data_IF_370357292058
#
_entry.id   IF_370357292058
#
_cell.length_a   1.000
_cell.length_b   1.000
_cell.length_c   1.000
_cell.angle_alpha   90.00
_cell.angle_beta   90.00
_cell.angle_gamma   90.00
#
_symmetry.space_group_name_H-M   'P 1'
#
loop_
_entity.id
_entity.type
_entity.pdbx_description
1 polymer ?
#
# COMPACT_ATOMS: atom_id res chain seq x y z
N UNK A 1 5.29 -6.04 -33.29
CA UNK A 1 6.29 -6.09 -35.20
C UNK A 1 7.36 -6.36 -34.61
N UNK A 2 7.75 -7.23 -35.02
CA UNK A 2 9.45 -7.46 -35.77
C UNK A 2 10.28 -6.72 -36.60
N UNK A 3 11.42 -5.81 -35.96
CA UNK A 3 12.17 -5.15 -37.07
C UNK A 3 13.14 -6.12 -37.05
N UNK A 4 13.20 -6.76 -38.36
CA UNK A 4 14.52 -7.60 -38.79
C UNK A 4 15.08 -6.55 -39.91
N UNK A 5 16.68 -5.81 -39.29
CA UNK A 5 17.74 -4.99 -39.93
C UNK A 5 18.29 -6.35 -40.68
N UNK A 6 18.63 -6.54 -42.03
CA UNK A 6 20.08 -6.53 -42.56
C UNK A 6 21.10 -5.99 -42.42
N UNK A 7 22.18 -6.43 -41.96
CA UNK A 7 23.45 -5.66 -41.71
C UNK A 7 23.49 -4.54 -43.34
N UNK A 8 23.59 -2.99 -42.86
CA UNK A 8 24.49 -2.54 -44.11
C UNK A 8 25.67 -3.07 -44.58
N UNK A 9 25.85 -2.80 -45.90
CA UNK A 9 27.36 -2.97 -46.70
C UNK A 9 28.37 -1.99 -45.88
N UNK A 10 29.01 -2.44 -45.61
CA UNK A 10 30.70 -1.95 -45.14
C UNK A 10 30.63 -1.54 -47.13
N UNK A 11 31.30 -0.32 -46.98
CA UNK A 11 31.37 -0.03 -48.54
C UNK A 11 33.17 -0.89 -48.93
N UNK A 12 32.84 -1.55 -49.78
CA UNK A 12 34.04 -2.30 -50.21
C UNK A 12 33.92 -2.68 -51.74
N UNK A 13 34.18 -2.15 -52.80
CA UNK A 13 33.81 -2.10 -54.05
C UNK A 13 32.93 -3.26 -54.83
N UNK A 14 32.20 -2.77 -55.65
CA UNK A 14 30.56 -2.93 -56.36
C UNK A 14 30.74 -3.92 -57.53
N UNK A 15 31.88 -4.98 -57.95
CA UNK A 15 32.35 -5.48 -58.95
C UNK A 15 33.35 -6.46 -59.11
N UNK A 16 32.70 -7.70 -58.80
CA UNK A 16 33.38 -8.92 -58.81
C UNK A 16 33.46 -10.04 -57.78
N UNK A 17 32.11 -10.57 -57.75
CA UNK A 17 32.21 -12.60 -57.36
C UNK A 17 31.42 -12.47 -57.19
N UNK A 18 30.70 -14.11 -57.37
CA UNK A 18 29.86 -14.55 -57.63
C UNK A 18 28.52 -14.52 -56.08
N UNK A 19 26.98 -14.17 -56.90
CA UNK A 19 26.24 -14.19 -55.95
C UNK A 19 25.39 -15.44 -55.91
N UNK A 20 26.16 -16.52 -56.21
CA UNK A 20 25.82 -18.06 -55.58
C UNK A 20 26.41 -18.86 -54.68
N UNK A 21 27.77 -18.43 -54.17
CA UNK A 21 28.85 -18.50 -53.11
C UNK A 21 28.55 -18.21 -51.85
N UNK A 22 27.84 -16.97 -51.99
CA UNK A 22 27.91 -16.54 -50.45
C UNK A 22 26.66 -17.39 -49.51
N UNK A 23 27.56 -17.88 -48.31
CA UNK A 23 26.84 -18.31 -47.18
C UNK A 23 25.90 -17.22 -47.19
N UNK A 24 24.53 -17.54 -46.36
CA UNK A 24 23.37 -16.76 -46.36
C UNK A 24 23.92 -16.10 -45.13
N UNK A 25 23.85 -14.46 -44.87
CA UNK A 25 24.31 -13.84 -43.64
C UNK A 25 23.25 -14.23 -42.35
N UNK A 26 23.90 -14.40 -41.17
CA UNK A 26 23.39 -14.95 -40.27
C UNK A 26 22.35 -13.64 -39.85
N UNK A 27 21.03 -13.68 -39.84
CA UNK A 27 20.01 -12.62 -39.06
C UNK A 27 20.37 -12.72 -38.21
N UNK A 28 20.40 -11.66 -37.62
CA UNK A 28 20.75 -10.99 -36.08
C UNK A 28 19.68 -10.42 -35.64
N UNK A 29 18.89 -10.77 -34.29
CA UNK A 29 17.65 -10.12 -34.07
C UNK A 29 18.17 -8.85 -33.37
N UNK A 30 18.37 -7.16 -33.75
CA UNK A 30 18.60 -6.42 -32.65
C UNK A 30 17.44 -5.89 -32.13
N UNK A 31 16.48 -6.55 -32.22
CA UNK A 31 15.57 -5.34 -31.02
C UNK A 31 14.17 -6.85 -30.96
N UNK A 32 13.82 -7.31 -29.51
CA UNK A 32 14.64 -7.47 -28.63
C UNK A 32 15.45 -8.15 -29.09
N UNK A 33 16.76 -7.38 -28.53
CA UNK A 33 18.08 -8.38 -28.90
C UNK A 33 18.46 -9.69 -28.57
N UNK A 34 19.05 -10.53 -29.21
CA UNK A 34 19.10 -11.99 -28.54
C UNK A 34 19.62 -12.17 -27.17
N UNK A 35 19.22 -12.35 -25.97
CA UNK A 35 19.44 -12.47 -24.76
C UNK A 35 18.74 -11.58 -23.76
N UNK A 36 17.81 -11.93 -23.27
CA UNK A 36 17.58 -10.89 -22.16
C UNK A 36 18.99 -11.29 -21.19
N UNK A 37 19.41 -9.75 -21.06
CA UNK A 37 20.76 -9.52 -19.50
C UNK A 37 20.55 -10.55 -18.97
N UNK A 38 21.29 -11.21 -18.19
CA UNK A 38 21.58 -12.59 -17.36
C UNK A 38 21.78 -11.79 -16.05
N UNK A 39 20.72 -11.20 -15.93
CA UNK A 39 20.94 -10.45 -14.13
C UNK A 39 19.45 -10.60 -13.81
N UNK A 40 19.43 -11.52 -12.62
CA UNK A 40 18.16 -11.89 -12.10
C UNK A 40 17.40 -12.95 -12.88
N UNK A 41 17.44 -14.31 -12.52
CA UNK A 41 17.14 -15.51 -13.25
C UNK A 41 15.40 -15.66 -12.64
N UNK A 42 14.93 -15.06 -13.70
CA UNK A 42 13.10 -15.43 -12.94
C UNK A 42 13.02 -17.17 -12.72
N UNK A 43 12.89 -17.44 -11.42
CA UNK A 43 12.29 -18.27 -10.96
C UNK A 43 11.96 -19.61 -11.86
N UNK A 44 12.83 -20.90 -11.81
CA UNK A 44 12.09 -21.54 -12.99
C UNK A 44 10.45 -21.75 -12.96
N UNK A 45 10.18 -22.04 -12.04
CA UNK A 45 8.37 -22.41 -11.41
C UNK A 45 7.47 -20.56 -12.10
N UNK A 46 7.71 -19.42 -12.14
CA UNK A 46 7.51 -18.78 -12.59
C UNK A 46 8.09 -18.31 -13.84
N UNK A 47 8.65 -18.66 -14.09
CA UNK A 47 9.14 -18.81 -15.82
C UNK A 47 7.85 -19.81 -16.76
N UNK A 48 8.15 -21.20 -15.86
CA UNK A 48 6.90 -22.58 -16.33
C UNK A 48 5.72 -21.55 -16.39
N UNK A 49 5.05 -20.75 -15.30
CA UNK A 49 3.54 -20.44 -15.31
C UNK A 49 3.62 -19.21 -16.26
N UNK A 50 4.62 -18.75 -16.90
CA UNK A 50 4.15 -17.36 -17.50
C UNK A 50 4.54 -18.41 -19.08
N UNK A 51 4.97 -18.93 -19.29
CA UNK A 51 5.46 -19.79 -20.38
C UNK A 51 3.68 -20.42 -20.70
N UNK A 52 3.12 -21.34 -19.71
CA UNK A 52 1.86 -21.67 -19.68
C UNK A 52 0.62 -21.12 -20.18
N UNK A 53 0.70 -19.74 -19.93
CA UNK A 53 -0.29 -18.10 -19.97
C UNK A 53 0.10 -18.31 -21.41
N UNK A 54 1.57 -17.75 -21.75
CA UNK A 54 2.01 -17.27 -23.19
C UNK A 54 1.66 -18.48 -24.60
N UNK A 55 1.62 -19.73 -24.25
CA UNK A 55 1.10 -20.70 -24.64
C UNK A 55 -0.46 -20.75 -24.69
N UNK A 56 -1.39 -21.33 -23.65
CA UNK A 56 -2.43 -20.27 -24.30
C UNK A 56 -3.25 -19.52 -24.68
N UNK A 57 -2.38 -18.15 -24.75
CA UNK A 57 -2.73 -17.03 -25.18
C UNK A 57 -2.51 -17.53 -26.65
N UNK A 58 -1.27 -17.74 -27.51
CA UNK A 58 -1.04 -18.47 -28.72
C UNK A 58 -2.40 -19.44 -29.36
N UNK A 59 -2.92 -20.17 -28.59
CA UNK A 59 -3.62 -21.34 -28.91
C UNK A 59 -5.28 -20.27 -28.62
N UNK A 60 -5.47 -18.97 -28.30
CA UNK A 60 -6.44 -18.18 -28.49
C UNK A 60 -7.47 -19.46 -27.49
N UNK A 61 -6.85 -19.86 -26.16
CA UNK A 61 -7.59 -19.74 -24.99
C UNK A 61 -7.58 -18.88 -23.80
N UNK A 62 -8.37 -17.75 -24.53
CA UNK A 62 -8.10 -16.30 -23.74
C UNK A 62 -8.11 -16.16 -21.93
N UNK A 63 -9.41 -16.95 -21.61
CA UNK A 63 -9.48 -17.07 -20.18
C UNK A 63 -8.94 -18.13 -19.73
N UNK A 64 -8.01 -19.00 -20.28
CA UNK A 64 -6.94 -19.93 -19.60
C UNK A 64 -5.74 -19.25 -19.14
N UNK A 65 -5.20 -18.26 -20.44
CA UNK A 65 -4.00 -17.33 -20.31
C UNK A 65 -4.00 -16.35 -19.13
N UNK A 66 -5.63 -15.84 -19.07
CA UNK A 66 -5.27 -14.76 -18.02
C UNK A 66 -5.78 -15.62 -16.13
N UNK A 67 -6.28 -17.11 -16.36
CA UNK A 67 -6.40 -17.81 -15.11
C UNK A 67 -5.22 -17.98 -15.13
N UNK A 68 -3.93 -18.11 -15.89
CA UNK A 68 -2.45 -18.38 -15.43
C UNK A 68 -1.78 -17.54 -14.64
N UNK A 69 -1.91 -16.02 -15.52
CA UNK A 69 -1.25 -15.13 -14.94
C UNK A 69 -2.28 -14.61 -13.23
N UNK A 70 -2.90 -15.31 -12.82
CA UNK A 70 -3.43 -15.09 -11.73
C UNK A 70 -2.67 -16.12 -10.83
N UNK A 71 -2.77 -17.37 -11.13
CA UNK A 71 -1.63 -18.11 -10.41
C UNK A 71 0.29 -17.94 -10.62
N UNK A 72 0.01 -17.48 -11.58
CA UNK A 72 1.89 -16.38 -11.60
C UNK A 72 1.92 -15.31 -10.19
N UNK A 73 0.87 -14.52 -10.22
CA UNK A 73 0.72 -13.48 -9.10
C UNK A 73 0.70 -14.44 -7.94
N UNK A 74 0.13 -15.44 -7.83
CA UNK A 74 0.03 -16.33 -6.73
C UNK A 74 1.44 -16.66 -6.16
N UNK A 75 2.01 -17.36 -7.19
CA UNK A 75 3.55 -17.65 -7.30
C UNK A 75 4.51 -16.77 -6.74
N UNK A 76 4.46 -15.53 -7.54
CA UNK A 76 5.37 -14.27 -7.44
C UNK A 76 5.20 -14.06 -5.54
N UNK A 77 3.69 -13.95 -4.88
CA UNK A 77 3.67 -13.75 -3.86
C UNK A 77 4.13 -14.85 -2.78
N UNK A 78 4.14 -16.50 -3.19
CA UNK A 78 5.23 -17.03 -2.52
C UNK A 78 6.47 -17.21 -2.14
N UNK A 79 7.14 -16.56 -3.93
CA UNK A 79 8.29 -16.62 -3.77
C UNK A 79 8.98 -15.39 -3.05
N UNK A 80 8.34 -14.73 -2.65
CA UNK A 80 8.96 -13.25 -1.92
C UNK A 80 8.50 -13.40 -0.69
N UNK A 81 7.89 -14.67 -0.16
CA UNK A 81 7.65 -15.60 1.31
C UNK A 81 6.25 -14.52 1.91
N UNK A 82 5.64 -14.73 1.42
CA UNK A 82 4.13 -13.81 1.02
C UNK A 82 2.84 -15.15 0.75
N UNK A 83 2.40 -15.41 1.97
CA UNK A 83 1.24 -16.38 1.79
C UNK A 83 0.26 -16.43 2.26
N UNK A 84 -0.18 -15.05 2.94
CA UNK A 84 -1.54 -14.69 3.47
C UNK A 84 -2.96 -14.88 2.21
N UNK A 85 -4.05 -14.92 3.05
CA UNK A 85 -5.11 -15.53 1.78
C UNK A 85 -5.70 -14.27 2.17
N UNK A 86 -6.73 -13.21 1.38
CA UNK A 86 -6.65 -13.36 -0.07
C UNK A 86 -5.49 -12.60 -0.58
N UNK A 87 -5.49 -13.12 -1.68
CA UNK A 87 -4.48 -12.26 -3.03
C UNK A 87 -4.46 -11.18 -2.72
N UNK A 88 -5.45 -10.33 -2.44
CA UNK A 88 -5.28 -8.48 -2.50
C UNK A 88 -4.34 -8.85 -1.36
N UNK A 89 -4.54 -9.58 -0.13
CA UNK A 89 -4.09 -9.12 1.25
C UNK A 89 -2.33 -9.10 0.55
N UNK A 90 -2.21 -10.03 0.41
CA UNK A 90 -0.81 -10.69 -0.48
C UNK A 90 0.06 -9.74 -1.14
N UNK A 91 -0.61 -9.23 -2.34
CA UNK A 91 -0.33 -8.09 -2.60
C UNK A 91 -0.02 -6.90 -2.12
N UNK A 92 -0.95 -6.28 -1.19
CA UNK A 92 -0.46 -5.17 -0.68
C UNK A 92 0.53 -5.60 0.42
N UNK A 93 0.42 -6.55 1.02
CA UNK A 93 1.96 -7.28 1.80
C UNK A 93 3.11 -7.17 0.92
N UNK A 94 3.14 -7.51 -0.19
CA UNK A 94 4.54 -7.10 -1.34
C UNK A 94 4.54 -5.63 -1.05
N UNK A 95 3.54 -4.78 -1.40
CA UNK A 95 3.58 -2.96 -1.37
C UNK A 95 4.64 -2.79 0.06
N UNK A 96 3.70 -3.22 0.98
CA UNK A 96 4.39 -3.17 2.78
C UNK A 96 5.86 -3.28 2.79
N UNK A 97 6.05 -4.42 2.07
CA UNK A 97 7.77 -4.90 2.21
C UNK A 97 8.42 -3.90 1.31
N UNK A 98 8.22 -3.03 0.65
CA UNK A 98 8.72 -2.37 -0.76
C UNK A 98 9.30 -2.91 -1.60
N UNK A 99 8.66 -4.21 -2.33
CA UNK A 99 8.99 -5.22 -3.28
C UNK A 99 7.95 -4.41 -4.91
N UNK A 100 6.99 -3.91 -4.32
CA UNK A 100 6.17 -3.07 -5.89
C UNK A 100 5.51 -2.00 -5.08
N UNK A 101 5.82 -0.90 -5.97
CA UNK A 101 5.30 0.45 -6.12
C UNK A 101 3.51 0.48 -6.00
N UNK A 102 2.96 1.64 -6.10
CA UNK A 102 1.73 1.68 -6.16
C UNK A 102 0.90 1.55 -7.51
N UNK A 103 1.84 1.90 -8.79
CA UNK A 103 1.09 1.73 -9.81
C UNK A 103 1.45 0.38 -10.30
N UNK A 104 2.53 -0.36 -9.96
CA UNK A 104 2.20 -1.71 -10.21
C UNK A 104 1.31 -2.93 -9.11
N UNK A 105 1.05 -2.11 -8.00
CA UNK A 105 -0.09 -2.68 -7.16
C UNK A 105 -1.44 -2.76 -7.75
N UNK A 106 -1.90 -1.62 -8.40
CA UNK A 106 -2.70 -1.36 -9.47
C UNK A 106 -2.92 -2.46 -10.16
N UNK A 107 -1.81 -2.78 -11.07
CA UNK A 107 -1.85 -3.65 -12.31
C UNK A 107 -1.77 -5.04 -11.67
N UNK A 108 -1.49 -5.35 -10.65
CA UNK A 108 -1.43 -6.78 -9.72
C UNK A 108 -2.96 -6.84 -9.26
N UNK A 109 -3.77 -6.28 -8.83
CA UNK A 109 -4.89 -6.16 -8.67
C UNK A 109 -5.82 -5.87 -9.70
N UNK A 110 -5.64 -5.14 -10.62
CA UNK A 110 -6.52 -5.87 -11.65
C UNK A 110 -6.50 -6.79 -12.42
N UNK A 111 -5.21 -7.48 -12.88
CA UNK A 111 -4.56 -8.65 -13.26
C UNK A 111 -5.52 -9.60 -12.85
N UNK A 112 -5.54 -9.65 -10.91
CA UNK A 112 -6.09 -10.55 -10.07
C UNK A 112 -7.47 -10.67 -10.27
N UNK A 113 -8.10 -9.30 -10.24
CA UNK A 113 -9.87 -9.16 -10.50
C UNK A 113 -10.04 -9.85 -12.14
N UNK A 114 -9.26 -9.65 -13.13
CA UNK A 114 -9.65 -10.42 -14.48
C UNK A 114 -9.51 -12.07 -14.50
N UNK A 115 -8.25 -12.10 -13.67
CA UNK A 115 -8.21 -13.59 -13.49
C UNK A 115 -8.92 -14.05 -12.28
N UNK A 116 -9.87 -13.68 -11.48
CA UNK A 116 -11.14 -14.40 -11.16
C UNK A 116 -12.04 -13.89 -11.80
N UNK A 117 -12.32 -13.21 -12.98
CA UNK A 117 -13.86 -13.66 -13.52
C UNK A 117 -13.55 -14.47 -14.70
N UNK A 118 -12.38 -14.77 -15.21
CA UNK A 118 -12.26 -15.68 -16.10
C UNK A 118 -11.93 -17.09 -15.35
N UNK A 119 -12.15 -17.21 -14.06
CA UNK A 119 -12.56 -18.61 -13.27
C UNK A 119 -13.84 -18.78 -13.43
N UNK A 120 -14.90 -18.01 -13.53
CA UNK A 120 -16.19 -18.15 -13.17
C UNK A 120 -16.60 -18.40 -14.58
N UNK A 121 -17.18 -19.66 -14.67
CA UNK A 121 -18.39 -20.38 -15.69
C UNK A 121 -19.17 -19.34 -16.24
N UNK A 122 -20.10 -18.20 -15.24
CA UNK A 122 -20.65 -17.17 -15.83
C UNK A 122 -19.96 -15.81 -16.31
N UNK A 123 -19.25 -15.97 -15.71
CA UNK A 123 -18.23 -14.52 -16.65
C UNK A 123 -18.10 -14.83 -18.41
N UNK A 124 -18.27 -13.37 -18.69
CA UNK A 124 -18.16 -13.44 -20.36
C UNK A 124 -17.05 -13.90 -20.79
N UNK A 125 -16.74 -13.81 -22.56
CA UNK A 125 -16.10 -14.44 -22.80
C UNK A 125 -14.73 -13.47 -23.06
N UNK A 126 -13.61 -13.24 -22.17
CA UNK A 126 -12.29 -12.54 -22.25
C UNK A 126 -12.03 -12.41 -23.79
N UNK A 127 -12.26 -10.69 -23.86
CA UNK A 127 -11.50 -10.18 -25.12
C UNK A 127 -9.64 -10.84 -25.17
N UNK A 128 -9.75 -10.53 -26.48
CA UNK A 128 -8.62 -11.62 -26.98
C UNK A 128 -7.26 -9.96 -26.76
N UNK A 129 -7.56 -9.34 -27.01
CA UNK A 129 -6.86 -8.03 -26.30
C UNK A 129 -6.72 -8.08 -24.79
N UNK A 130 -7.85 -7.94 -23.77
CA UNK A 130 -7.31 -8.36 -22.49
C UNK A 130 -6.70 -9.23 -22.10
N UNK A 131 -6.83 -10.11 -22.65
CA UNK A 131 -5.82 -11.40 -22.48
C UNK A 131 -4.46 -11.26 -22.80
N UNK A 132 -4.40 -10.63 -23.98
CA UNK A 132 -2.71 -10.13 -24.13
C UNK A 132 -2.25 -8.98 -23.70
N UNK A 133 -2.55 -7.68 -23.01
CA UNK A 133 -2.74 -6.91 -22.13
C UNK A 133 -2.20 -7.80 -20.63
N UNK A 134 -2.78 -8.66 -20.31
CA UNK A 134 -2.96 -9.49 -18.94
C UNK A 134 -1.64 -10.16 -18.84
N UNK A 135 -1.22 -10.85 -20.24
CA UNK A 135 0.41 -11.73 -20.14
C UNK A 135 0.88 -10.87 -20.29
N UNK A 136 1.50 -9.41 -20.95
CA UNK A 136 2.19 -7.99 -21.30
C UNK A 136 2.65 -7.25 -20.13
N UNK A 137 1.41 -6.97 -18.82
CA UNK A 137 1.33 -6.44 -17.82
C UNK A 137 2.05 -7.64 -16.98
N UNK A 138 1.63 -8.65 -16.78
CA UNK A 138 2.57 -9.85 -15.63
C UNK A 138 3.65 -10.04 -16.29
N UNK A 139 4.31 -9.46 -17.20
CA UNK A 139 5.54 -9.82 -17.65
C UNK A 139 6.43 -9.06 -17.35
N UNK A 140 5.74 -7.35 -17.44
CA UNK A 140 6.57 -6.19 -16.88
C UNK A 140 6.50 -6.56 -15.23
N UNK A 141 6.10 -7.03 -14.86
CA UNK A 141 5.96 -7.13 -13.23
C UNK A 141 6.72 -8.17 -12.50
N UNK A 142 7.12 -9.16 -13.79
CA UNK A 142 8.17 -10.24 -13.16
C UNK A 142 9.94 -9.17 -13.55
N UNK A 143 9.94 -9.02 -14.77
CA UNK A 143 10.55 -7.92 -15.31
C UNK A 143 11.28 -6.86 -14.13
N UNK A 144 10.23 -6.06 -13.44
CA UNK A 144 10.43 -5.27 -12.93
C UNK A 144 11.26 -6.16 -11.38
N UNK A 145 10.26 -6.94 -10.99
CA UNK A 145 10.67 -7.59 -9.48
C UNK A 145 12.49 -8.39 -10.13
N UNK A 146 11.94 -9.44 -10.46
CA UNK A 146 13.09 -10.30 -10.61
C UNK A 146 14.44 -9.46 -11.68
N UNK A 147 14.55 -8.58 -12.32
CA UNK A 147 15.18 -8.29 -13.70
C UNK A 147 15.82 -6.63 -13.34
N UNK A 148 15.18 -5.32 -13.33
CA UNK A 148 15.23 -4.34 -12.57
C UNK A 148 15.66 -4.19 -11.53
N UNK A 149 14.93 -4.43 -10.86
CA UNK A 149 15.17 -4.75 -8.94
C UNK A 149 16.39 -5.14 -8.88
N UNK A 150 16.94 -6.27 -9.09
CA UNK A 150 18.52 -6.91 -9.10
C UNK A 150 19.62 -5.85 -9.26
N UNK A 151 19.23 -5.53 -10.74
CA UNK A 151 20.16 -4.46 -11.85
C UNK A 151 20.41 -3.28 -10.96
N UNK A 152 19.26 -2.47 -10.61
CA UNK A 152 19.63 -1.44 -10.22
C UNK A 152 20.13 -1.96 -8.83
N UNK A 153 19.86 -2.61 -8.11
CA UNK A 153 20.90 -2.98 -6.94
C UNK A 153 22.05 -2.94 -7.04
N UNK A 154 22.44 -3.78 -7.69
CA UNK A 154 24.09 -3.60 -8.18
C UNK A 154 24.75 -2.75 -8.77
N UNK A 155 23.89 -1.78 -9.86
CA UNK A 155 24.46 -0.52 -10.32
C UNK A 155 24.49 0.72 -9.34
N UNK A 156 23.69 0.13 -7.90
CA UNK A 156 23.85 1.08 -6.78
C UNK A 156 24.90 0.93 -5.79
N UNK A 157 25.26 -0.50 -5.68
CA UNK A 157 26.43 -0.83 -5.09
C UNK A 157 27.59 -0.12 -5.83
N UNK A 158 27.67 -0.57 -7.08
CA UNK A 158 29.45 -0.41 -8.02
C UNK A 158 29.10 1.42 -8.13
N UNK A 159 28.52 2.10 -8.01
CA UNK A 159 28.51 3.57 -7.79
C UNK A 159 28.86 4.27 -6.63
N UNK A 160 28.03 3.69 -5.38
CA UNK A 160 28.54 3.54 -4.40
C UNK A 160 29.88 3.47 -3.71
N UNK A 161 30.37 2.36 -4.10
CA UNK A 161 31.74 2.01 -4.46
C UNK A 161 32.88 2.93 -5.08
N UNK A 162 32.02 3.37 -6.02
CA UNK A 162 32.89 4.08 -7.22
C UNK A 162 32.90 5.82 -6.09
N UNK A 163 32.74 5.83 -5.29
CA UNK A 163 32.21 7.19 -4.25
C UNK A 163 31.03 8.01 -4.43
N UNK A 164 30.17 7.38 -5.34
CA UNK A 164 28.81 8.35 -5.52
C UNK A 164 28.24 8.27 -4.72
N UNK A 165 27.71 9.62 -3.62
CA UNK A 165 26.68 9.21 -3.19
C UNK A 165 25.32 9.25 -2.97
N UNK A 166 24.19 8.34 -3.00
CA UNK A 166 23.01 8.50 -3.75
C UNK A 166 21.94 9.58 -2.13
N UNK A 167 21.34 10.63 -2.90
CA UNK A 167 19.91 10.87 -1.45
C UNK A 167 19.51 9.96 -0.86
N UNK A 168 18.86 9.61 0.05
CA UNK A 168 18.16 8.44 0.36
C UNK A 168 17.02 8.39 -0.33
N UNK A 169 16.18 7.84 -0.68
CA UNK A 169 14.69 7.72 -1.65
C UNK A 169 14.08 8.58 -1.06
N UNK A 170 13.68 9.87 -1.98
CA UNK A 170 12.61 10.54 -1.22
C UNK A 170 11.06 9.68 -0.50
N UNK A 171 11.43 9.77 0.85
CA UNK A 171 10.32 9.25 1.41
C UNK A 171 8.38 9.50 1.14
N UNK A 172 7.75 8.70 1.12
CA UNK A 172 6.55 9.00 0.36
C UNK A 172 6.43 10.19 1.09
N UNK A 173 5.93 11.77 0.71
CA UNK A 173 6.16 12.95 1.67
C UNK A 173 4.61 12.77 2.20
N UNK A 174 3.92 12.14 3.25
CA UNK A 174 3.20 12.16 4.38
C UNK A 174 2.09 13.17 4.00
N UNK A 175 1.16 13.56 4.10
CA UNK A 175 0.47 14.87 4.26
C UNK A 175 0.77 15.26 5.30
N UNK A 176 1.06 17.11 4.91
CA UNK A 176 1.58 17.95 5.92
C UNK A 176 0.59 18.31 6.91
N UNK A 177 -0.06 17.19 7.97
CA UNK A 177 -1.39 17.57 8.94
C UNK A 177 -0.61 17.98 9.93
N UNK A 178 -1.56 18.58 11.05
CA UNK A 178 -1.44 19.02 12.30
C UNK A 178 -0.62 17.69 13.16
N UNK A 179 -1.30 16.66 12.68
CA UNK A 179 -0.95 15.63 13.61
C UNK A 179 0.75 14.87 13.25
N UNK A 180 0.96 14.79 11.76
CA UNK A 180 2.31 14.67 11.11
C UNK A 180 3.27 15.34 11.47
N UNK A 181 2.62 16.66 11.38
CA UNK A 181 3.77 17.85 11.85
C UNK A 181 3.97 17.50 13.61
N UNK A 182 3.23 17.08 14.37
CA UNK A 182 3.10 17.26 15.76
C UNK A 182 4.25 16.26 16.04
N UNK A 183 4.34 14.91 15.83
CA UNK A 183 4.72 13.14 15.31
C UNK A 183 6.04 13.75 15.08
N UNK A 184 6.53 14.35 14.33
CA UNK A 184 8.30 14.80 13.52
C UNK A 184 8.86 15.98 14.68
N UNK A 185 8.02 17.06 14.93
CA UNK A 185 8.07 17.65 16.06
C UNK A 185 8.91 16.85 17.07
N UNK A 186 7.79 16.37 17.74
CA UNK A 186 7.81 15.39 18.95
C UNK A 186 9.03 14.52 19.01
N UNK A 187 9.74 14.05 17.29
CA UNK A 187 10.51 13.01 17.23
C UNK A 187 9.95 11.85 17.93
N UNK A 188 8.53 11.16 17.67
CA UNK A 188 8.14 10.10 17.79
C UNK A 188 8.26 9.10 16.45
N UNK A 189 8.86 7.71 17.13
CA UNK A 189 7.99 6.95 16.13
C UNK A 189 6.88 6.98 16.01
N UNK A 190 6.68 6.73 14.34
CA UNK A 190 5.15 6.62 14.08
C UNK A 190 5.26 5.46 12.45
N UNK A 191 4.07 5.27 11.92
CA UNK A 191 4.43 4.40 10.99
C UNK A 191 2.41 5.30 10.28
N UNK A 192 2.68 5.38 9.02
CA UNK A 192 1.48 6.15 8.42
C UNK A 192 0.75 5.00 7.32
N UNK A 193 -0.57 5.02 7.69
CA UNK A 193 -1.60 3.78 6.61
C UNK A 193 -2.30 4.40 6.19
N UNK A 194 -2.16 4.21 4.65
CA UNK A 194 -3.60 4.97 3.87
C UNK A 194 -4.34 4.23 3.58
N UNK A 195 -5.37 4.48 3.65
CA UNK A 195 -7.18 3.69 3.27
C UNK A 195 -7.47 4.33 2.09
N UNK A 196 -8.81 3.66 0.75
CA UNK A 196 -9.29 4.06 0.23
C UNK A 196 -10.74 5.25 0.92
N UNK A 197 -10.54 6.26 0.29
CA UNK A 197 -11.62 7.23 1.28
C UNK A 197 -12.11 7.43 -0.72
N UNK A 198 -13.86 7.16 -0.70
CA UNK A 198 -14.52 7.83 -1.37
C UNK A 198 -15.62 8.86 -1.40
N UNK A 199 -14.87 10.20 -1.53
CA UNK A 199 -15.78 11.27 -0.73
C UNK A 199 -17.69 11.43 -0.88
N UNK A 200 -18.06 10.63 -2.22
CA UNK A 200 -19.54 10.30 -2.37
C UNK A 200 -19.92 9.10 -1.62
N UNK A 201 -19.04 8.32 -0.79
CA UNK A 201 -19.65 7.29 0.32
C UNK A 201 -19.13 7.80 1.85
N UNK A 202 -20.23 8.04 2.71
CA UNK A 202 -19.97 8.12 4.34
C UNK A 202 -19.41 7.27 4.52
N UNK A 203 -18.14 7.20 5.57
CA UNK A 203 -17.22 5.69 5.74
C UNK A 203 -17.73 6.05 7.40
N UNK A 204 -18.03 5.39 8.39
CA UNK A 204 -17.77 5.18 10.05
C UNK A 204 -16.39 4.91 9.94
N UNK A 205 -15.85 4.87 11.33
CA UNK A 205 -14.49 4.58 11.64
C UNK A 205 -14.27 3.54 11.69
N UNK A 206 -15.48 2.57 12.03
CA UNK A 206 -15.67 0.92 11.90
C UNK A 206 -14.99 0.42 10.76
N UNK A 207 -15.72 1.13 9.67
CA UNK A 207 -15.37 0.48 8.27
C UNK A 207 -13.79 0.79 7.94
N UNK A 208 -13.26 2.01 8.31
CA UNK A 208 -11.46 1.87 8.42
C UNK A 208 -10.86 0.99 9.11
N UNK A 209 -11.24 0.21 10.61
CA UNK A 209 -10.47 -0.63 10.71
C UNK A 209 -10.88 -2.02 10.00
N UNK A 210 -11.62 -2.35 9.43
CA UNK A 210 -12.19 -3.29 8.67
C UNK A 210 -10.88 -3.44 7.41
N UNK A 211 -10.82 -2.32 6.37
CA UNK A 211 -10.27 -1.81 5.56
C UNK A 211 -8.49 -1.93 5.56
N UNK A 212 -8.09 -1.63 7.20
CA UNK A 212 -6.87 -1.34 7.72
C UNK A 212 -6.88 -3.02 8.04
N UNK A 213 -7.37 -3.74 8.31
CA UNK A 213 -7.46 -5.36 8.66
C UNK A 213 -7.17 -5.20 10.69
N UNK A 214 -7.15 -4.33 11.04
CA UNK A 214 -7.12 -3.40 12.80
C UNK A 214 -8.20 -3.82 13.54
N UNK A 215 -8.49 -4.21 14.70
CA UNK A 215 -9.33 -4.23 15.56
C UNK A 215 -9.95 -2.82 15.91
N UNK A 216 -11.12 -2.62 16.09
CA UNK A 216 -11.72 -1.71 16.59
C UNK A 216 -11.44 -0.86 18.06
N UNK A 217 -10.62 -2.14 18.82
CA UNK A 217 -10.06 -1.19 19.91
C UNK A 217 -8.88 -0.77 19.90
N UNK A 218 -7.98 -0.78 19.23
CA UNK A 218 -6.92 -0.62 18.72
C UNK A 218 -7.25 1.13 17.48
N UNK A 219 -8.26 1.48 17.39
CA UNK A 219 -8.46 2.18 16.71
C UNK A 219 -9.18 3.65 17.60
N UNK A 220 -8.24 4.56 17.84
CA UNK A 220 -8.81 5.52 18.89
C UNK A 220 -8.97 6.97 18.47
N UNK A 221 -10.79 7.18 18.70
CA UNK A 221 -11.24 8.59 18.47
C UNK A 221 -10.72 9.91 19.00
N UNK A 222 -10.72 11.23 18.78
CA UNK A 222 -10.43 12.17 19.25
C UNK A 222 -11.97 12.79 20.07
N UNK A 223 -12.52 13.18 20.69
CA UNK A 223 -13.94 13.66 20.96
C UNK A 223 -13.58 15.02 21.59
N UNK A 224 -14.03 16.46 21.37
CA UNK A 224 -13.91 17.62 21.91
C UNK A 224 -14.92 17.28 22.89
N UNK A 225 -15.20 17.69 24.25
CA UNK A 225 -15.76 18.28 24.85
C UNK A 225 -15.55 19.48 25.70
N UNK A 226 -16.69 19.82 26.63
CA UNK A 226 -16.70 21.11 27.51
C UNK A 226 -16.69 20.20 28.82
N UNK A 227 -15.86 20.44 29.86
CA UNK A 227 -15.88 20.20 31.46
C UNK A 227 -16.08 21.45 32.17
N UNK A 228 -17.38 22.02 32.74
CA UNK A 228 -17.93 23.26 33.24
C UNK A 228 -16.92 24.54 32.61
N UNK A 229 -17.30 24.16 31.38
CA UNK A 229 -17.23 25.38 30.05
C UNK A 229 -15.58 25.43 29.39
N UNK A 230 -14.63 24.43 29.84
CA UNK A 230 -13.62 24.70 29.03
C UNK A 230 -13.48 23.22 28.54
N UNK A 231 -12.38 23.38 27.51
CA UNK A 231 -12.26 22.56 26.42
C UNK A 231 -11.75 21.53 26.50
N UNK A 232 -11.87 20.57 26.79
CA UNK A 232 -10.95 19.32 27.21
C UNK A 232 -11.34 18.10 25.94
N UNK A 233 -9.97 17.34 25.98
CA UNK A 233 -9.98 16.41 24.73
C UNK A 233 -10.54 14.91 25.19
N UNK A 234 -10.73 14.28 24.74
CA UNK A 234 -10.96 12.88 25.67
C UNK A 234 -10.92 11.89 24.07
N UNK A 235 -9.81 11.22 24.59
CA UNK A 235 -9.36 10.17 23.52
C UNK A 235 -9.66 8.62 23.98
N UNK A 236 -10.56 7.71 23.13
CA UNK A 236 -10.77 6.82 23.40
C UNK A 236 -11.33 5.45 22.40
N UNK A 237 -11.53 4.41 22.24
CA UNK A 237 -11.65 3.54 21.28
C UNK A 237 -12.77 4.01 20.22
N UNK A 238 -12.55 3.76 19.38
CA UNK A 238 -13.92 3.68 18.12
C UNK A 238 -15.43 3.40 18.68
N UNK A 239 -15.14 1.57 18.96
CA UNK A 239 -15.92 0.99 19.73
C UNK A 239 -16.34 1.73 20.79
N UNK A 240 -16.30 2.68 21.47
CA UNK A 240 -16.42 2.92 22.89
C UNK A 240 -17.43 4.20 22.89
N UNK A 241 -18.46 4.42 24.41
CA UNK A 241 -18.75 6.02 24.25
C UNK A 241 -17.85 6.31 25.50
N UNK A 242 -17.88 7.69 25.19
CA UNK A 242 -17.10 8.66 26.69
C UNK A 242 -18.32 8.76 27.78
N UNK A 243 -17.57 8.25 28.99
CA UNK A 243 -18.41 8.64 29.93
C UNK A 243 -17.81 10.11 30.47
N UNK A 244 -18.93 10.92 30.22
CA UNK A 244 -18.92 12.02 30.47
C UNK A 244 -18.74 12.40 31.94
N UNK A 245 -19.15 11.36 32.77
CA UNK A 245 -19.33 11.50 34.41
C UNK A 245 -17.63 11.59 34.88
N UNK A 246 -17.26 10.23 34.35
CA UNK A 246 -15.91 9.86 34.50
C UNK A 246 -14.88 11.11 33.65
N UNK A 247 -15.08 11.51 32.87
CA UNK A 247 -14.58 12.46 31.56
C UNK A 247 -14.31 13.65 33.27
N UNK A 248 -15.25 13.93 32.90
CA UNK A 248 -15.20 15.24 34.06
C UNK A 248 -14.32 15.24 35.51
N UNK A 249 -14.61 13.98 35.92
CA UNK A 249 -13.97 13.90 37.69
C UNK A 249 -12.13 13.70 36.96
N UNK A 250 -12.15 12.90 35.78
CA UNK A 250 -10.64 12.57 34.96
C UNK A 250 -10.26 14.45 34.88
N UNK A 251 -10.66 15.34 34.65
CA UNK A 251 -10.24 16.39 34.07
C UNK A 251 -10.45 17.44 35.44
N UNK A 252 -10.87 17.28 36.51
CA UNK A 252 -11.07 17.94 37.69
C UNK A 252 -12.50 18.66 38.05
N UNK A 253 -13.27 18.94 37.25
CA UNK A 253 -14.33 18.94 36.96
C UNK A 253 -16.34 18.52 37.63
N UNK A 254 -16.67 19.42 37.25
CA UNK A 254 -18.11 18.57 38.13
C UNK A 254 -19.18 18.04 36.66
N UNK A 255 -18.97 18.54 35.87
CA UNK A 255 -19.91 18.08 34.48
C UNK A 255 -19.05 18.51 33.19
N UNK A 256 -19.61 17.57 32.32
CA UNK A 256 -19.26 17.29 31.02
C UNK A 256 -19.97 17.12 29.99
N UNK A 257 -19.87 17.75 28.60
CA UNK A 257 -21.06 17.95 27.39
C UNK A 257 -19.59 17.63 26.58
N UNK A 258 -20.72 17.03 25.61
CA UNK A 258 -19.80 16.83 24.03
C UNK A 258 -19.99 18.17 23.17
N UNK A 259 -19.12 18.53 22.79
CA UNK A 259 -18.91 19.59 21.73
C UNK A 259 -20.04 19.14 20.48
N UNK A 260 -21.09 20.37 20.05
CA UNK A 260 -21.39 20.55 18.90
C UNK A 260 -20.65 20.06 17.37
N UNK A 261 -21.04 20.00 16.32
CA UNK A 261 -20.24 20.14 15.03
C UNK A 261 -19.96 21.47 14.73
N UNK A 262 -20.62 22.52 14.94
CA UNK A 262 -19.82 23.85 14.67
C UNK A 262 -18.84 24.05 15.40
N UNK A 263 -19.11 23.46 16.96
CA UNK A 263 -18.04 23.94 17.61
C UNK A 263 -16.80 23.19 17.42
N UNK A 264 -16.56 21.72 17.19
CA UNK A 264 -15.44 21.28 16.31
C UNK A 264 -15.40 21.83 15.37
N UNK A 265 -15.83 22.62 14.37
CA UNK A 265 -15.07 23.05 13.10
C UNK A 265 -14.40 23.79 13.03
N UNK A 266 -14.45 24.36 14.19
CA UNK A 266 -13.50 26.13 14.28
C UNK A 266 -11.97 25.57 14.58
N UNK A 267 -11.60 24.25 14.76
CA UNK A 267 -10.48 23.57 14.97
C UNK A 267 -9.93 23.12 13.35
N UNK A 268 -11.12 23.08 12.36
CA UNK A 268 -10.30 23.61 10.89
C UNK A 268 -9.75 22.19 9.97
N UNK A 269 -10.31 21.00 10.92
CA UNK A 269 -9.99 19.78 10.27
C UNK A 269 -11.05 18.99 9.70
N UNK A 270 -11.19 18.46 8.76
CA UNK A 270 -11.89 17.66 8.00
C UNK A 270 -13.01 16.27 9.19
N UNK A 271 -11.44 15.72 9.79
CA UNK A 271 -11.33 14.92 10.77
C UNK A 271 -10.69 14.88 12.23
N UNK A 272 -11.68 14.82 13.28
CA UNK A 272 -10.60 14.95 14.30
C UNK A 272 -10.06 14.11 14.65
N UNK A 273 -8.51 14.56 14.26
CA UNK A 273 -7.32 13.51 14.92
C UNK A 273 -6.96 13.87 16.63
N UNK A 274 -6.93 13.27 18.01
CA UNK A 274 -6.34 13.73 19.06
C UNK A 274 -5.26 14.59 18.39
N UNK A 275 -4.20 14.54 17.77
CA UNK A 275 -3.08 14.84 17.29
C UNK A 275 -3.47 15.96 17.00
N UNK A 276 -4.23 16.45 16.56
CA UNK A 276 -4.75 17.69 15.93
C UNK A 276 -5.12 19.16 16.54
N UNK A 277 -5.32 18.57 17.76
CA UNK A 277 -6.04 19.52 18.63
C UNK A 277 -4.90 20.12 19.08
N UNK A 278 -5.27 21.51 19.36
CA UNK A 278 -4.05 22.50 20.10
C UNK A 278 -3.62 22.00 21.80
N UNK A 279 -2.04 22.09 21.36
CA UNK A 279 -1.68 21.59 22.54
C UNK A 279 -2.16 21.93 24.09
N UNK A 280 -2.47 23.31 23.97
CA UNK A 280 -3.34 24.29 25.31
C UNK A 280 -4.76 23.54 25.79
N UNK A 281 -5.02 22.47 25.24
CA UNK A 281 -6.33 21.82 25.20
C UNK A 281 -6.11 20.48 26.11
N UNK A 282 -6.23 20.43 27.28
CA UNK A 282 -5.85 19.23 28.21
C UNK A 282 -6.49 18.14 27.91
N UNK A 283 -5.97 17.02 27.69
CA UNK A 283 -6.54 15.36 27.27
C UNK A 283 -6.52 14.42 28.18
N UNK A 284 -7.74 14.16 27.77
CA UNK A 284 -7.60 12.17 28.76
C UNK A 284 -7.67 11.87 27.78
N UNK A 285 -6.54 10.54 27.86
CA UNK A 285 -6.55 9.04 27.32
C UNK A 285 -7.37 8.28 27.75
N UNK A 286 -8.03 7.08 27.67
CA UNK A 286 -8.30 6.04 28.36
C UNK A 286 -7.47 4.76 28.26
N UNK A 287 -7.56 4.47 29.74
CA UNK A 287 -6.18 3.64 30.00
C UNK A 287 -6.59 2.13 28.82
N UNK A 288 -7.63 1.88 28.21
CA UNK A 288 -7.99 0.70 26.86
C UNK A 288 -6.15 1.00 26.16
N UNK A 289 -6.17 2.19 25.89
CA UNK A 289 -5.04 2.15 25.05
C UNK A 289 -3.60 1.49 25.13
N UNK A 290 -3.42 1.60 26.68
CA UNK A 290 -1.50 1.00 27.56
C UNK A 290 -2.10 -0.03 27.16
N UNK A 291 -2.86 -1.01 27.09
CA UNK A 291 -3.11 -2.34 26.70
C UNK A 291 -2.48 -2.80 25.53
N UNK A 292 -2.55 -2.68 24.23
CA UNK A 292 -2.14 -2.79 23.03
C UNK A 292 -0.46 -2.04 22.85
N UNK A 293 -0.20 -2.80 21.83
CA UNK A 293 1.41 -2.58 21.30
C UNK A 293 1.83 -1.34 20.73
N UNK A 294 0.74 -1.29 19.95
CA UNK A 294 0.41 0.01 19.05
C UNK A 294 -0.98 0.31 18.71
N UNK A 295 -1.54 1.44 19.23
CA UNK A 295 -2.78 2.44 18.56
C UNK A 295 -2.78 3.03 17.46
N UNK A 296 -3.95 3.22 16.50
CA UNK A 296 -3.90 4.24 15.51
C UNK A 296 -5.04 5.28 15.42
N UNK A 297 -4.73 6.73 15.46
CA UNK A 297 -5.24 7.45 15.43
C UNK A 297 -5.53 8.51 13.98
N UNK A 298 -6.84 9.41 14.11
CA UNK A 298 -6.61 9.63 12.62
C UNK A 298 -5.94 10.86 12.30
N UNK A 299 -4.98 11.43 11.30
CA UNK A 299 -4.34 12.06 10.97
C UNK A 299 -4.99 13.24 10.63
N UNK A 300 -6.26 13.81 10.86
CA UNK A 300 -6.91 14.88 10.83
C UNK A 300 -7.14 15.10 9.04
N UNK A 301 -7.25 13.98 8.27
CA UNK A 301 -7.69 13.91 6.68
C UNK A 301 -7.66 12.53 6.71
N UNK A 302 -9.11 12.45 5.73
CA UNK A 302 -9.84 11.11 5.09
C UNK A 302 -8.43 10.63 4.44
N UNK A 303 -8.89 9.03 4.50
CA UNK A 303 -7.69 7.75 3.59
C UNK A 303 -6.21 7.84 4.29
N UNK A 304 -5.72 8.58 5.28
CA UNK A 304 -4.90 7.90 6.24
C UNK A 304 -5.21 8.13 7.78
N UNK A 305 -4.33 6.70 8.40
CA UNK A 305 -4.14 6.77 9.90
C UNK A 305 -2.55 6.55 10.26
N UNK A 306 -2.56 6.99 11.28
CA UNK A 306 -1.19 7.09 12.03
C UNK A 306 -1.48 6.01 12.84
N UNK A 307 -0.47 5.06 13.13
CA UNK A 307 0.36 3.80 13.96
C UNK A 307 1.39 4.52 14.93
N UNK A 308 1.08 4.44 16.21
CA UNK A 308 1.72 4.53 17.38
C UNK A 308 1.86 4.15 18.63
N UNK A 309 3.09 4.23 19.70
CA UNK A 309 2.80 3.53 20.82
C UNK A 309 1.76 4.42 21.67
N UNK A 310 1.55 3.34 22.13
CA UNK A 310 0.79 4.50 23.84
C UNK A 310 0.77 5.54 24.58
N UNK A 311 2.18 4.74 24.84
CA UNK A 311 2.45 5.77 25.99
C UNK A 311 3.49 7.16 25.23
N UNK A 312 3.71 7.00 24.04
CA UNK A 312 4.15 8.32 22.56
C UNK A 312 3.11 8.86 22.52
N UNK A 313 1.67 8.55 22.42
CA UNK A 313 0.26 9.57 22.39
C UNK A 313 0.31 10.02 23.78
N UNK A 314 0.30 9.22 24.75
CA UNK A 314 -0.15 10.36 26.15
C UNK A 314 0.96 11.33 26.76
N UNK A 315 2.74 10.95 26.19
CA UNK A 315 3.65 11.66 26.28
C UNK A 315 3.10 13.13 25.41
N UNK A 316 2.76 13.29 23.72
CA UNK A 316 2.86 13.61 23.15
C UNK A 316 1.83 15.07 23.18
N UNK A 317 0.72 14.29 23.71
CA UNK A 317 -0.43 15.16 24.26
C UNK A 317 -0.80 16.14 26.06
N UNK A 318 0.71 15.51 26.49
CA UNK A 318 0.66 16.14 27.87
C UNK A 318 -0.70 14.70 28.09
N UNK A 319 -1.40 14.34 28.00
CA UNK A 319 -2.51 13.40 28.18
C UNK A 319 -2.41 12.94 29.83
N UNK A 320 -3.79 13.32 30.72
CA UNK A 320 -4.21 12.29 31.70
C UNK A 320 -4.46 10.95 31.61
N UNK A 321 -4.04 10.05 32.23
CA UNK A 321 -4.51 8.54 31.48
C UNK A 321 -6.34 7.90 32.88
N UNK A 322 -7.47 7.83 32.63
CA UNK A 322 -8.01 7.49 33.14
C UNK A 322 -9.34 6.64 32.80
N UNK A 323 -9.95 5.87 33.53
CA UNK A 323 -11.06 5.60 32.79
C UNK A 323 -12.45 6.34 32.13
N UNK A 324 -12.59 6.65 31.03
CA UNK A 324 -13.63 7.67 30.68
C UNK A 324 -14.41 7.24 29.56
N UNK A 325 -14.31 6.12 29.72
CA UNK A 325 -15.56 4.98 28.68
C UNK A 325 -15.99 4.43 29.62
N UNK A 326 -17.52 3.67 28.53
CA UNK A 326 -18.21 2.99 29.77
C UNK A 326 -18.20 1.59 29.09
N UNK A 327 -17.89 0.70 30.00
CA UNK A 327 -17.69 -0.57 29.53
C UNK A 327 -18.65 -1.08 28.82
N UNK A 328 -18.54 -1.79 27.57
CA UNK A 328 -19.52 -2.53 26.78
C UNK A 328 -20.35 -3.19 27.79
N UNK A 329 -21.38 -3.73 27.41
CA UNK A 329 -22.57 -4.70 28.12
C UNK A 329 -21.57 -5.69 27.85
N UNK A 330 -21.22 -6.72 29.27
CA UNK A 330 -20.80 -8.14 28.48
C UNK A 330 -21.81 -8.65 27.76
N UNK A 331 -21.87 -9.70 26.80
CA UNK A 331 -22.61 -10.40 26.14
C UNK A 331 -23.04 -11.62 27.29
N UNK A 332 -23.81 -11.65 27.81
CA UNK A 332 -25.01 -12.55 28.46
C UNK A 332 -24.24 -13.67 27.81
N UNK A 333 -23.66 -15.02 29.03
CA UNK A 333 -23.34 -15.82 28.14
C UNK A 333 -24.30 -16.88 28.06
#
# INVERSE_FOLDING_TARGET
>A
MHVLLLAPEESGDPFEEDMAERPPRAARVLWPGAGRPEGGELPEHLRAELGEAKACLRAGAHSSAVVMVRRLLEGVCADHGVRVSPLSQALRELRRRGLIEGRLLVWAEDLRLIGNEAAHIRAGRIPAEDARDAVVLAEALLDYLYVFTPKYRDFRKRREAAGTRFPAPARERLPDTLAVRRLRRSRVAFSAHSYSHDPAKARSQKSVAAELGVSHDRLFKGVVTYVDGHVVLAVAPVGAAVDLVGLALAAGGVQARVASAPEVSTLGTDVVSPLGVPLNVPAVVDPSALGHRTVYVASGRHGLELELAPADLVRVLGARVAPITTPAAAPLA
#
